data_IF_657862870073
#
_entry.id   IF_657862870073
#
_cell.length_a   1.000
_cell.length_b   1.000
_cell.length_c   1.000
_cell.angle_alpha   90.00
_cell.angle_beta   90.00
_cell.angle_gamma   90.00
#
_symmetry.space_group_name_H-M   'P 1'
#
loop_
_entity.id
_entity.type
_entity.pdbx_description
1 polymer ?
#
# COMPACT_ATOMS: atom_id res chain seq x y z
N UNK A 1 16.34 -22.74 -12.88
CA UNK A 1 15.90 -23.49 -11.77
C UNK A 1 14.71 -24.07 -11.75
N UNK A 2 13.55 -24.54 -10.48
CA UNK A 2 12.50 -25.13 -10.72
C UNK A 2 11.63 -23.35 -10.73
N UNK A 3 10.71 -23.74 -10.58
CA UNK A 3 9.19 -22.58 -10.16
C UNK A 3 9.31 -22.33 -8.20
N UNK A 4 9.07 -23.28 -7.73
CA UNK A 4 9.56 -22.56 -6.78
C UNK A 4 10.19 -22.30 -6.10
N UNK A 5 11.96 -22.38 -6.16
CA UNK A 5 12.85 -21.80 -6.53
C UNK A 5 13.08 -20.16 -7.15
N UNK A 6 12.21 -19.80 -7.86
CA UNK A 6 11.86 -18.84 -9.14
C UNK A 6 10.94 -17.71 -8.15
N UNK A 7 9.42 -18.77 -7.46
CA UNK A 7 8.66 -18.09 -6.76
C UNK A 7 9.15 -17.33 -5.44
N UNK A 8 10.34 -18.43 -4.52
CA UNK A 8 11.14 -17.71 -3.59
C UNK A 8 11.75 -16.37 -3.94
N UNK A 9 12.77 -16.28 -4.85
CA UNK A 9 13.48 -14.97 -5.00
C UNK A 9 12.23 -13.80 -5.37
N UNK A 10 11.20 -14.16 -6.23
CA UNK A 10 10.11 -12.82 -6.59
C UNK A 10 9.14 -12.98 -5.18
N UNK A 11 9.46 -13.62 -4.54
CA UNK A 11 8.61 -13.16 -2.83
C UNK A 11 9.75 -12.33 -2.38
N UNK A 12 10.79 -12.49 -2.27
CA UNK A 12 11.50 -11.87 -1.20
C UNK A 12 11.79 -10.16 -2.02
N UNK A 13 11.56 -10.09 -3.43
CA UNK A 13 11.46 -9.09 -4.02
C UNK A 13 10.31 -8.37 -3.81
N UNK A 14 8.93 -9.41 -4.15
CA UNK A 14 7.74 -8.35 -3.61
C UNK A 14 7.41 -7.69 -2.02
N UNK A 15 8.46 -8.46 -1.21
CA UNK A 15 8.57 -7.88 -0.17
C UNK A 15 9.12 -7.16 0.29
N UNK A 16 10.03 -6.63 -0.42
CA UNK A 16 11.20 -5.19 -0.97
C UNK A 16 10.32 -4.66 -1.22
N UNK A 17 9.75 -4.71 -2.07
CA UNK A 17 8.84 -3.19 -2.71
C UNK A 17 7.75 -3.07 -1.71
N UNK A 18 6.97 -3.98 -1.07
CA UNK A 18 5.75 -3.89 0.00
C UNK A 18 6.27 -2.80 1.30
N UNK A 19 7.70 -3.16 1.82
CA UNK A 19 8.82 -2.08 2.55
C UNK A 19 8.46 -0.92 1.74
N UNK A 20 9.34 -0.66 0.64
CA UNK A 20 9.10 0.54 -0.11
C UNK A 20 8.22 1.29 -0.16
N UNK A 21 6.93 0.81 -0.35
CA UNK A 21 5.89 1.30 -0.59
C UNK A 21 5.47 2.31 1.12
N UNK A 22 5.28 1.11 2.14
CA UNK A 22 5.17 1.51 3.38
C UNK A 22 6.28 2.60 3.78
N UNK A 23 7.30 2.70 3.69
CA UNK A 23 8.52 3.73 3.77
C UNK A 23 8.21 5.16 2.96
N UNK A 24 7.85 4.87 2.05
CA UNK A 24 7.66 6.03 1.18
C UNK A 24 6.51 6.90 1.11
N UNK A 25 5.62 6.11 1.67
CA UNK A 25 3.91 6.81 1.76
C UNK A 25 4.10 7.39 3.29
N UNK A 26 5.09 6.74 4.20
CA UNK A 26 5.01 7.32 5.32
C UNK A 26 5.84 8.56 5.68
N UNK A 27 6.99 8.80 4.65
CA UNK A 27 7.74 9.87 4.77
C UNK A 27 7.06 11.12 3.78
N UNK A 28 6.35 10.70 2.91
CA UNK A 28 5.48 11.74 2.29
C UNK A 28 4.55 12.70 2.96
N UNK A 29 3.71 11.48 3.98
CA UNK A 29 2.64 12.37 5.13
C UNK A 29 3.22 12.66 5.47
N UNK A 30 4.79 12.38 6.26
CA UNK A 30 5.05 12.92 7.75
C UNK A 30 5.80 14.43 7.24
N UNK A 31 6.00 15.02 5.88
CA UNK A 31 6.44 16.05 5.64
C UNK A 31 5.22 16.89 5.12
N UNK A 32 4.27 16.59 4.79
CA UNK A 32 2.67 17.29 4.51
C UNK A 32 2.73 17.47 3.32
N UNK A 33 1.47 17.83 2.72
CA UNK A 33 1.84 18.23 1.50
C UNK A 33 2.70 19.34 0.88
N UNK A 34 2.91 18.94 -0.46
CA UNK A 34 4.12 19.62 -0.66
C UNK A 34 4.86 18.92 -2.28
N UNK A 35 5.57 19.88 -3.46
CA UNK A 35 6.03 19.21 -4.21
C UNK A 35 7.03 17.75 -3.87
N UNK A 36 7.58 17.85 -2.84
CA UNK A 36 8.50 16.67 -2.64
C UNK A 36 7.79 15.61 -1.97
N UNK A 37 6.59 15.98 -1.49
CA UNK A 37 5.89 15.02 -1.03
C UNK A 37 5.02 14.40 -2.18
N UNK A 38 4.59 14.68 -3.30
CA UNK A 38 3.97 14.66 -4.17
C UNK A 38 4.92 13.61 -4.99
N UNK A 39 5.73 13.90 -5.02
CA UNK A 39 7.13 13.34 -6.12
C UNK A 39 7.67 11.91 -5.28
N UNK A 40 7.40 12.00 -3.90
CA UNK A 40 7.37 10.60 -3.01
C UNK A 40 6.48 9.67 -3.53
N UNK A 41 5.57 9.83 -3.52
CA UNK A 41 4.27 9.36 -3.21
C UNK A 41 4.12 8.98 -4.82
N UNK A 42 4.65 9.54 -6.26
CA UNK A 42 4.76 9.05 -7.09
C UNK A 42 5.37 8.00 -7.43
N UNK A 43 6.58 8.11 -6.81
CA UNK A 43 7.49 6.91 -6.41
C UNK A 43 7.04 5.69 -5.52
N UNK A 44 6.14 6.03 -4.56
CA UNK A 44 5.46 4.48 -4.05
C UNK A 44 4.43 3.70 -4.71
N UNK A 45 3.66 4.82 -5.90
CA UNK A 45 3.22 4.99 -7.32
C UNK A 45 3.69 3.85 -7.84
N UNK A 46 4.86 3.65 -8.46
CA UNK A 46 5.75 2.74 -8.79
C UNK A 46 5.99 1.62 -8.14
N UNK A 47 6.40 1.41 -6.74
CA UNK A 47 6.54 0.51 -6.03
C UNK A 47 5.03 -0.48 -6.38
N UNK A 48 3.67 0.17 -5.90
CA UNK A 48 2.91 -0.30 -6.39
C UNK A 48 2.51 -1.18 -6.92
N UNK A 49 3.08 -0.59 -8.76
CA UNK A 49 3.05 -1.55 -9.93
C UNK A 49 4.22 -2.72 -10.09
N UNK A 50 4.96 -2.31 -9.07
CA UNK A 50 6.17 -3.68 -9.02
C UNK A 50 5.59 -4.48 -8.12
N UNK A 51 5.24 -4.43 -7.16
CA UNK A 51 4.38 -5.41 -6.26
C UNK A 51 3.69 -6.14 -7.09
N UNK A 52 2.24 -5.03 -7.66
CA UNK A 52 1.60 -5.86 -8.50
C UNK A 52 2.24 -6.94 -9.57
N UNK A 53 3.15 -6.72 -10.05
CA UNK A 53 3.81 -7.56 -11.24
C UNK A 53 4.68 -8.64 -10.60
N UNK A 54 5.29 -8.92 -9.95
CA UNK A 54 5.75 -9.54 -9.03
C UNK A 54 4.56 -10.77 -8.42
N UNK A 55 3.63 -9.87 -7.74
CA UNK A 55 2.28 -10.91 -7.36
C UNK A 55 1.76 -11.77 -8.44
N UNK A 56 0.83 -11.03 -9.70
CA UNK A 56 0.99 -11.59 -10.73
C UNK A 56 1.81 -13.29 -11.38
N UNK A 57 3.15 -12.33 -11.31
CA UNK A 57 3.90 -13.37 -11.75
C UNK A 57 4.27 -14.71 -11.01
N UNK A 58 4.35 -14.41 -9.40
CA UNK A 58 4.26 -15.19 -8.56
C UNK A 58 3.28 -16.41 -9.09
N UNK A 59 1.80 -16.07 -8.96
CA UNK A 59 0.54 -16.84 -9.31
C UNK A 59 0.93 -17.38 -10.52
N UNK A 60 1.20 -17.02 -11.44
CA UNK A 60 1.31 -17.64 -13.04
C UNK A 60 2.34 -19.00 -12.80
N UNK A 61 3.42 -19.01 -11.58
CA UNK A 61 4.28 -19.92 -11.91
C UNK A 61 3.59 -20.52 -10.73
N UNK A 62 2.14 -20.44 -9.92
CA UNK A 62 1.31 -21.68 -9.55
C UNK A 62 1.73 -21.76 -7.77
N UNK A 63 2.32 -20.24 -7.14
CA UNK A 63 2.94 -19.26 -6.50
C UNK A 63 1.97 -18.45 -5.65
N UNK A 64 1.89 -18.21 -4.37
CA UNK A 64 1.60 -17.29 -3.03
C UNK A 64 1.76 -16.58 -3.79
N UNK A 65 1.47 -15.05 -3.84
CA UNK A 65 2.26 -13.67 -3.41
C UNK A 65 2.29 -13.53 -1.91
N UNK A 66 3.44 -13.27 -1.04
CA UNK A 66 3.65 -12.73 -0.02
C UNK A 66 2.64 -11.63 0.89
N UNK A 67 2.33 -11.38 2.25
CA UNK A 67 2.05 -10.24 2.17
C UNK A 67 3.20 -9.40 3.09
N UNK A 68 4.26 -10.08 3.45
CA UNK A 68 4.80 -9.50 4.35
C UNK A 68 5.69 -8.34 4.07
N UNK A 69 5.84 -7.24 4.74
CA UNK A 69 6.57 -5.89 4.50
C UNK A 69 8.27 -6.59 4.63
N UNK A 70 8.69 -6.05 3.41
CA UNK A 70 10.73 -6.17 3.96
C UNK A 70 11.02 -5.33 4.86
N UNK A 71 12.36 -5.52 4.81
CA UNK A 71 12.84 -4.28 5.89
C UNK A 71 12.60 -2.75 5.74
N UNK A 72 12.51 -2.28 6.12
CA UNK A 72 12.21 -0.87 6.08
C UNK A 72 13.33 0.25 7.00
N UNK A 73 13.54 1.85 6.61
CA UNK A 73 14.85 2.56 7.16
C UNK A 73 14.25 3.41 7.67
N UNK A 74 12.84 3.44 8.72
CA UNK A 74 12.24 4.33 9.12
C UNK A 74 12.79 5.32 9.91
N UNK A 75 14.30 5.07 10.33
CA UNK A 75 15.43 6.46 11.65
C UNK A 75 15.77 7.40 11.12
N UNK A 76 15.84 7.95 11.74
CA UNK A 76 17.08 9.70 11.59
C UNK A 76 16.20 10.66 11.91
N UNK A 77 16.71 12.05 12.59
CA UNK A 77 16.12 13.06 12.70
C UNK A 77 15.80 14.27 11.87
N UNK A 78 15.56 14.18 10.83
CA UNK A 78 15.30 14.89 9.96
C UNK A 78 15.29 14.55 8.63
N UNK A 79 14.36 15.00 8.00
CA UNK A 79 13.74 14.90 6.66
C UNK A 79 14.93 14.21 5.65
N UNK A 80 16.41 15.33 5.33
CA UNK A 80 17.23 14.71 4.78
C UNK A 80 17.74 13.48 5.06
N UNK A 81 17.55 13.14 6.72
CA UNK A 81 18.27 11.43 6.45
C UNK A 81 17.04 10.45 6.37
N UNK A 82 15.81 10.92 5.95
CA UNK A 82 14.41 10.24 5.56
C UNK A 82 14.84 10.03 4.14
N UNK A 83 15.83 11.19 3.34
CA UNK A 83 15.81 10.89 2.02
C UNK A 83 16.95 9.92 1.65
N UNK A 84 18.02 10.00 2.71
CA UNK A 84 19.50 9.11 2.75
C UNK A 84 18.72 7.85 2.58
N UNK A 85 18.00 7.92 3.82
CA UNK A 85 17.42 6.21 3.68
C UNK A 85 16.72 5.29 2.96
N UNK A 86 16.09 6.25 2.15
CA UNK A 86 15.64 6.30 0.89
C UNK A 86 16.66 5.79 -0.37
N UNK A 87 17.89 6.32 -0.37
CA UNK A 87 19.21 6.33 -1.48
C UNK A 87 18.98 4.50 -0.60
N UNK A 88 19.28 4.34 0.35
CA UNK A 88 19.72 3.45 1.06
C UNK A 88 18.80 2.48 0.93
N UNK A 89 17.51 2.18 0.30
CA UNK A 89 16.70 1.43 0.44
C UNK A 89 16.70 0.96 -1.20
N UNK A 90 16.92 1.96 -1.95
CA UNK A 90 16.97 1.70 -3.64
C UNK A 90 18.14 0.62 -3.39
N UNK A 91 19.61 1.25 -2.97
CA UNK A 91 20.63 0.00 -3.12
C UNK A 91 20.24 -1.32 -2.49
N UNK A 92 19.85 -1.29 -1.50
CA UNK A 92 19.67 -2.36 -0.63
C UNK A 92 18.11 -3.41 -2.08
N UNK A 93 17.53 -2.95 -2.95
CA UNK A 93 17.34 -3.17 -3.64
C UNK A 93 17.43 -4.05 -4.86
N UNK A 94 18.44 -3.06 -5.40
CA UNK A 94 19.61 -3.22 -6.47
C UNK A 94 20.02 -4.70 -6.79
N UNK A 95 20.16 -4.86 -5.69
CA UNK A 95 21.44 -5.92 -5.42
C UNK A 95 20.99 -7.16 -5.67
N UNK A 96 19.65 -7.84 -4.82
CA UNK A 96 19.39 -9.05 -5.45
C UNK A 96 18.54 -8.51 -6.55
N UNK A 97 17.82 -7.84 -7.29
CA UNK A 97 17.84 -7.95 -8.52
C UNK A 97 18.81 -8.22 -9.69
N UNK A 98 19.41 -7.49 -9.12
CA UNK A 98 21.08 -8.55 -10.40
C UNK A 98 21.60 -9.04 -9.98
N UNK A 99 20.88 -10.29 -9.13
CA UNK A 99 21.49 -11.33 -8.53
C UNK A 99 20.53 -12.32 -9.18
N UNK A 100 19.06 -11.99 -8.98
CA UNK A 100 17.91 -12.86 -9.50
C UNK A 100 17.90 -12.61 -11.05
N UNK A 101 18.41 -11.49 -12.06
CA UNK A 101 18.59 -11.42 -13.43
C UNK A 101 19.38 -12.43 -13.68
N UNK A 102 20.54 -12.57 -13.42
CA UNK A 102 21.03 -13.65 -13.90
C UNK A 102 21.05 -14.76 -13.77
N UNK A 103 20.72 -15.24 -12.39
CA UNK A 103 20.22 -16.78 -12.39
C UNK A 103 18.94 -17.34 -12.75
N UNK A 104 18.32 -16.46 -12.69
CA UNK A 104 16.42 -16.76 -13.38
C UNK A 104 16.80 -16.90 -15.29
N UNK A 105 16.79 -18.07 -15.60
CA UNK A 105 16.75 -18.26 -17.08
C UNK A 105 15.14 -17.63 -18.07
N UNK A 106 14.26 -17.58 -17.40
CA UNK A 106 13.08 -17.18 -18.12
C UNK A 106 12.80 -16.28 -18.58
N UNK A 107 13.19 -15.70 -19.76
CA UNK A 107 13.48 -14.77 -20.88
C UNK A 107 11.84 -13.76 -20.50
N UNK A 108 10.96 -13.74 -20.24
CA UNK A 108 9.42 -12.73 -19.91
C UNK A 108 10.41 -12.74 -18.27
N UNK A 109 10.48 -13.42 -17.60
CA UNK A 109 10.48 -12.77 -15.85
C UNK A 109 12.25 -12.06 -15.81
N UNK A 110 13.14 -12.57 -16.78
CA UNK A 110 14.66 -11.60 -17.00
C UNK A 110 13.63 -10.25 -16.90
N UNK A 111 13.48 -10.17 -18.10
CA UNK A 111 12.56 -8.53 -19.18
C UNK A 111 12.05 -7.94 -17.85
N UNK A 112 10.71 -8.36 -17.16
CA UNK A 112 9.87 -7.76 -16.28
C UNK A 112 11.27 -6.96 -14.89
N UNK A 113 12.03 -8.12 -14.62
CA UNK A 113 13.08 -8.05 -13.54
C UNK A 113 14.06 -6.62 -13.80
N UNK A 114 14.14 -7.16 -15.06
CA UNK A 114 15.48 -5.48 -15.60
C UNK A 114 14.37 -4.66 -16.15
N UNK A 115 13.47 -4.50 -15.76
CA UNK A 115 12.25 -3.05 -16.34
C UNK A 115 12.18 -2.54 -14.78
N UNK A 116 11.63 -3.16 -13.51
CA UNK A 116 11.63 -3.13 -11.92
C UNK A 116 13.49 -2.08 -11.91
N UNK A 117 14.18 -3.61 -11.99
CA UNK A 117 15.64 -2.57 -11.67
C UNK A 117 16.06 -1.05 -12.64
N UNK A 118 15.44 -0.98 -13.71
CA UNK A 118 15.63 0.10 -14.47
C UNK A 118 14.84 1.05 -13.77
N UNK A 119 13.69 0.99 -12.81
CA UNK A 119 13.02 1.79 -11.95
C UNK A 119 13.92 2.38 -11.17
N UNK A 120 14.06 1.53 -10.24
CA UNK A 120 15.02 1.17 -8.93
C UNK A 120 16.04 2.15 -9.08
N UNK A 121 16.83 2.00 -10.26
CA UNK A 121 18.33 3.47 -10.51
C UNK A 121 17.85 4.61 -10.60
N UNK A 122 16.71 4.57 -11.46
CA UNK A 122 15.97 6.44 -11.53
C UNK A 122 15.28 6.49 -9.78
N UNK A 123 15.07 5.92 -9.33
CA UNK A 123 14.32 6.32 -7.80
C UNK A 123 15.57 6.16 -6.70
N UNK A 124 16.60 5.29 -6.93
CA UNK A 124 17.88 6.08 -6.23
C UNK A 124 18.41 7.49 -6.44
N UNK A 125 18.34 7.98 -8.04
CA UNK A 125 18.77 9.25 -8.85
C UNK A 125 17.78 10.15 -8.01
N UNK A 126 16.47 10.08 -7.72
CA UNK A 126 15.47 10.90 -7.28
C UNK A 126 15.57 10.58 -6.23
N UNK A 127 15.69 10.26 -5.10
CA UNK A 127 16.22 10.07 -3.39
C UNK A 127 17.21 11.21 -3.72
N UNK A 128 18.47 10.52 -4.23
CA UNK A 128 20.38 11.35 -3.85
C UNK A 128 19.23 12.65 -4.19
N UNK A 129 18.95 13.44 -5.40
CA UNK A 129 17.86 14.70 -5.76
C UNK A 129 17.22 15.13 -4.64
N UNK A 130 16.53 14.73 -3.77
CA UNK A 130 15.37 14.85 -2.43
C UNK A 130 16.70 15.22 -1.55
N UNK A 131 17.55 14.34 -0.97
CA UNK A 131 18.50 14.45 0.43
C UNK A 131 18.83 16.25 0.00
N UNK A 132 19.23 16.86 -1.25
CA UNK A 132 19.71 18.25 -1.55
C UNK A 132 19.02 19.11 -0.98
N UNK A 133 17.27 18.79 -1.83
CA UNK A 133 15.99 19.77 -1.70
C UNK A 133 15.47 19.84 -0.82
N UNK A 134 15.55 18.79 0.54
CA UNK A 134 15.37 18.86 1.49
C UNK A 134 16.18 19.77 2.52
N UNK A 135 17.66 19.35 2.93
CA UNK A 135 18.36 20.70 2.88
C UNK A 135 18.02 21.98 2.26
N UNK A 136 17.81 22.03 1.16
CA UNK A 136 17.78 23.55 0.97
C UNK A 136 16.18 24.38 1.37
N UNK A 137 15.30 23.29 1.30
CA UNK A 137 14.16 24.36 1.27
C UNK A 137 13.53 24.20 2.80
N UNK A 138 14.24 22.84 3.96
CA UNK A 138 13.98 23.21 5.21
C UNK A 138 12.65 22.36 5.79
N UNK A 139 12.59 21.31 4.94
CA UNK A 139 11.10 20.52 5.22
C UNK A 139 11.55 19.97 6.19
N UNK A 140 10.40 19.60 7.19
CA UNK A 140 10.20 19.07 8.53
C UNK A 140 9.37 18.19 8.74
N UNK A 141 9.53 17.42 9.60
CA UNK A 141 8.43 15.89 9.70
C UNK A 141 7.53 17.34 10.67
N UNK A 142 6.19 17.02 10.18
CA UNK A 142 4.99 18.10 11.04
C UNK A 142 4.41 17.08 11.79
N UNK A 143 4.90 15.73 11.55
CA UNK A 143 4.04 14.78 12.63
C UNK A 143 4.09 14.90 14.30
N UNK A 144 3.14 14.85 15.22
CA UNK A 144 3.09 15.19 16.68
C UNK A 144 2.92 13.66 17.14
N UNK A 145 2.42 14.04 18.45
CA UNK A 145 2.14 13.16 19.39
C UNK A 145 0.96 13.26 20.44
N UNK A 146 -0.55 13.76 19.02
CA UNK A 146 -1.56 13.74 19.66
C UNK A 146 -2.24 12.06 19.51
N UNK A 147 -2.81 11.61 20.98
CA UNK A 147 -3.30 10.38 20.54
C UNK A 147 -4.61 10.45 21.68
N UNK A 148 -5.17 11.67 21.51
CA UNK A 148 -6.58 11.79 21.51
C UNK A 148 -7.59 10.97 21.07
N UNK A 149 -8.77 10.83 21.70
CA UNK A 149 -10.24 10.15 20.84
C UNK A 149 -10.26 10.14 19.20
N UNK A 150 -9.83 11.65 18.87
CA UNK A 150 -10.12 11.56 17.57
C UNK A 150 -8.67 10.91 16.52
N UNK A 151 -7.70 11.39 17.18
CA UNK A 151 -6.39 10.27 16.46
C UNK A 151 -6.74 8.67 16.74
N UNK A 152 -7.33 8.16 17.75
CA UNK A 152 -7.55 6.73 17.67
C UNK A 152 -8.61 6.06 16.88
N UNK A 153 -9.81 6.91 16.66
CA UNK A 153 -10.58 7.02 15.51
C UNK A 153 -9.87 6.90 14.07
N UNK A 154 -9.19 7.85 13.66
CA UNK A 154 -8.51 7.98 12.71
C UNK A 154 -6.84 6.80 12.38
N UNK A 155 -6.12 6.40 12.91
CA UNK A 155 -5.16 5.22 12.75
C UNK A 155 -6.27 4.36 13.00
N UNK A 156 -7.61 3.99 13.94
CA UNK A 156 -8.10 2.41 13.22
C UNK A 156 -8.51 2.67 11.90
N UNK A 157 -8.99 3.42 11.30
CA UNK A 157 -9.01 4.08 9.89
C UNK A 157 -8.36 3.45 8.84
N UNK A 158 -6.63 3.99 9.20
CA UNK A 158 -5.73 4.01 8.44
C UNK A 158 -5.23 2.62 8.40
N UNK A 159 -5.48 1.65 10.02
CA UNK A 159 -4.96 0.27 9.95
C UNK A 159 -5.99 -0.25 9.05
N UNK A 160 -7.53 -0.44 9.32
CA UNK A 160 -8.30 -1.15 8.29
C UNK A 160 -8.17 -0.55 6.85
N UNK A 161 -7.85 0.96 6.30
CA UNK A 161 -7.98 0.56 5.25
C UNK A 161 -6.58 0.38 4.14
N UNK A 162 -5.39 -0.10 5.37
CA UNK A 162 -4.55 -0.94 4.57
C UNK A 162 -4.36 -1.98 4.80
N UNK A 163 -5.45 -2.44 6.00
CA UNK A 163 -6.09 -3.90 5.80
C UNK A 163 -6.51 -4.75 4.85
N UNK A 164 -7.78 -3.41 4.45
CA UNK A 164 -8.16 -3.53 2.97
C UNK A 164 -8.35 -4.27 1.62
N UNK A 165 -7.04 -2.72 1.64
CA UNK A 165 -5.92 -2.75 0.71
C UNK A 165 -5.53 -3.82 0.19
N UNK A 166 -4.70 -4.50 1.28
CA UNK A 166 -3.79 -5.92 1.26
C UNK A 166 -4.46 -6.67 0.75
N UNK A 167 -6.26 -6.72 1.38
CA UNK A 167 -6.88 -8.37 1.05
C UNK A 167 -7.66 -8.09 -0.38
N UNK A 168 -7.85 -7.16 -0.86
CA UNK A 168 -8.58 -7.00 -2.45
C UNK A 168 -7.18 -7.16 -2.90
N UNK A 169 -6.10 -6.62 -3.04
CA UNK A 169 -4.92 -7.08 -3.83
C UNK A 169 -5.05 -8.68 -3.85
N UNK A 170 -4.87 -9.11 -2.52
CA UNK A 170 -4.24 -10.34 -2.43
C UNK A 170 -5.42 -11.52 -3.17
N UNK A 171 -6.61 -10.93 -3.37
CA UNK A 171 -7.76 -11.45 -3.74
C UNK A 171 -7.77 -11.59 -5.46
N UNK A 172 -7.55 -10.42 -5.80
CA UNK A 172 -7.61 -10.13 -7.41
C UNK A 172 -6.47 -10.55 -7.78
N UNK A 173 -5.23 -10.94 -7.81
CA UNK A 173 -4.08 -12.03 -7.95
C UNK A 173 -4.50 -13.71 -8.00
N UNK A 174 -5.26 -13.54 -6.36
CA UNK A 174 -5.87 -15.27 -6.91
C UNK A 174 -6.78 -15.55 -7.49
N UNK A 175 -8.11 -14.71 -7.77
CA UNK A 175 -9.25 -15.06 -8.24
C UNK A 175 -9.08 -15.51 -9.86
N UNK A 176 -9.85 -16.62 -10.22
CA UNK A 176 -9.61 -16.93 -11.68
C UNK A 176 -10.99 -16.22 -12.71
N UNK A 177 -11.81 -15.11 -11.85
CA UNK A 177 -12.74 -14.43 -12.40
C UNK A 177 -12.29 -12.91 -12.47
N UNK A 178 -12.71 -12.62 -14.14
CA UNK A 178 -11.53 -11.33 -14.28
C UNK A 178 -12.48 -10.40 -14.33
N UNK A 179 -13.81 -10.68 -14.29
CA UNK A 179 -14.72 -9.31 -13.42
C UNK A 179 -13.96 -9.09 -12.01
N UNK A 180 -14.54 -9.44 -10.97
CA UNK A 180 -14.00 -9.90 -9.71
C UNK A 180 -12.71 -9.35 -9.70
N UNK A 181 -11.38 -9.58 -10.44
CA UNK A 181 -10.17 -9.21 -10.30
C UNK A 181 -10.16 -8.06 -10.63
N UNK A 182 -10.52 -7.20 -11.74
CA UNK A 182 -11.08 -5.63 -11.84
C UNK A 182 -11.36 -4.83 -10.65
N UNK A 183 -12.72 -5.52 -10.64
CA UNK A 183 -13.31 -4.44 -9.14
C UNK A 183 -12.51 -4.70 -8.24
N UNK A 184 -11.77 -5.40 -7.51
CA UNK A 184 -11.28 -5.32 -6.23
C UNK A 184 -9.68 -4.65 -6.56
N UNK A 185 -9.22 -4.57 -7.83
CA UNK A 185 -8.10 -3.83 -7.92
C UNK A 185 -8.27 -2.31 -7.98
N UNK A 186 -9.74 -1.93 -8.50
CA UNK A 186 -10.23 -0.63 -8.84
C UNK A 186 -10.85 -0.52 -7.03
N UNK A 187 -11.26 -1.21 -6.27
CA UNK A 187 -11.40 -0.67 -4.84
C UNK A 187 -10.46 -0.77 -4.16
N UNK A 188 -9.26 -1.31 -4.59
CA UNK A 188 -8.12 -1.28 -3.69
C UNK A 188 -7.39 0.12 -3.82
N UNK A 189 -7.43 0.32 -5.08
CA UNK A 189 -7.26 2.31 -5.55
C UNK A 189 -8.04 3.26 -4.66
N UNK A 190 -9.24 2.91 -4.48
CA UNK A 190 -10.28 3.66 -3.84
C UNK A 190 -9.42 4.01 -1.98
N UNK A 191 -9.51 2.47 -2.07
CA UNK A 191 -8.82 2.61 -0.15
C UNK A 191 -7.42 3.44 0.35
N UNK A 192 -7.06 2.98 -0.88
CA UNK A 192 -4.92 3.90 -1.09
C UNK A 192 -5.98 5.48 -0.78
N UNK A 193 -6.63 5.62 -1.58
CA UNK A 193 -7.17 6.95 -1.36
C UNK A 193 -7.88 7.08 -0.06
N UNK A 194 -8.75 6.53 0.76
CA UNK A 194 -9.25 6.73 2.22
C UNK A 194 -7.86 6.82 2.83
N UNK A 195 -7.07 5.99 2.89
CA UNK A 195 -5.66 5.75 3.84
C UNK A 195 -4.88 6.95 3.21
N UNK A 196 -5.00 7.82 2.07
CA UNK A 196 -4.04 8.72 2.23
C UNK A 196 -4.97 10.31 2.90
N UNK A 197 -6.57 10.20 2.65
CA UNK A 197 -7.01 11.55 3.24
C UNK A 197 -7.00 10.96 4.98
N UNK A 198 -6.96 9.93 5.14
CA UNK A 198 -6.87 9.60 6.84
C UNK A 198 -5.74 10.03 7.80
N UNK A 199 -4.84 9.69 6.95
CA UNK A 199 -3.19 10.36 7.28
C UNK A 199 -2.93 11.88 7.17
N UNK A 200 -3.03 12.06 6.16
CA UNK A 200 -3.17 13.96 6.07
C UNK A 200 -3.91 14.38 6.99
N UNK A 201 -5.06 14.40 7.39
CA UNK A 201 -6.05 14.41 8.40
C UNK A 201 -5.43 14.32 9.63
N UNK A 202 -4.80 13.10 10.14
CA UNK A 202 -4.03 12.73 11.36
C UNK A 202 -2.99 13.64 11.63
N UNK A 203 -1.96 14.07 11.03
CA UNK A 203 -0.90 14.66 10.35
C UNK A 203 -1.14 15.93 10.72
N UNK A 204 -2.27 16.91 9.84
CA UNK A 204 -2.26 18.33 10.20
C UNK A 204 -3.41 18.32 11.83
N UNK A 205 -4.02 17.58 12.05
CA UNK A 205 -3.99 17.49 13.66
C UNK A 205 -3.34 17.29 14.40
N UNK A 206 -1.73 16.94 14.00
CA UNK A 206 -1.14 16.87 15.36
C UNK A 206 -0.66 15.77 15.68
N UNK A 207 -0.99 14.58 15.18
CA UNK A 207 -0.66 13.31 15.04
C UNK A 207 0.25 12.55 14.60
N UNK A 208 0.45 11.26 14.63
CA UNK A 208 1.40 10.06 13.95
C UNK A 208 0.42 9.02 13.28
N UNK A 209 0.36 8.89 12.04
CA UNK A 209 -0.27 7.87 11.25
C UNK A 209 0.55 6.54 11.48
N UNK A 210 -0.52 5.30 11.91
CA UNK A 210 0.06 4.23 12.36
C UNK A 210 -0.19 3.35 10.96
N UNK A 211 0.62 3.21 9.74
CA UNK A 211 0.23 2.29 8.33
C UNK A 211 0.53 0.82 9.06
N UNK A 212 -0.18 0.01 9.95
CA UNK A 212 -0.20 -1.12 10.52
C UNK A 212 -1.28 -1.70 9.82
N UNK A 213 -1.34 -3.25 9.56
CA UNK A 213 -2.66 -4.26 9.04
C UNK A 213 -2.99 -4.55 10.12
N UNK A 214 -3.83 -5.75 10.67
CA UNK A 214 -4.38 -6.52 11.25
C UNK A 214 -4.93 -8.01 10.13
N UNK A 215 -5.04 -9.35 10.37
CA UNK A 215 -5.10 -10.15 10.22
C UNK A 215 -6.06 -10.44 8.44
N UNK A 216 -5.36 -10.48 7.60
CA UNK A 216 -5.80 -10.72 6.12
C UNK A 216 -6.15 -11.58 5.97
N UNK A 217 -7.62 -11.98 5.21
CA UNK A 217 -8.22 -13.04 5.01
C UNK A 217 -7.74 -13.81 3.56
N UNK A 218 -7.38 -15.06 3.45
CA UNK A 218 -6.45 -15.25 2.59
C UNK A 218 -7.12 -16.70 1.26
N UNK A 219 -8.69 -16.23 1.56
CA UNK A 219 -9.26 -17.43 0.71
C UNK A 219 -8.56 -16.95 -0.70
N UNK A 220 -8.58 -18.29 -1.57
CA UNK A 220 -8.56 -18.95 -2.69
C UNK A 220 -9.98 -18.99 -3.48
N UNK A 221 -10.98 -19.30 -3.31
CA UNK A 221 -11.93 -19.22 -3.97
C UNK A 221 -12.82 -17.89 -4.07
N UNK A 222 -13.18 -17.75 -5.35
CA UNK A 222 -13.77 -16.32 -5.61
C UNK A 222 -15.24 -16.17 -4.62
N UNK A 223 -16.17 -16.65 -4.45
CA UNK A 223 -17.40 -16.53 -3.73
C UNK A 223 -16.73 -16.72 -1.99
N UNK A 224 -15.85 -17.23 -1.75
CA UNK A 224 -15.48 -17.21 0.20
C UNK A 224 -14.59 -15.55 0.16
N UNK A 225 -13.37 -14.97 -0.54
CA UNK A 225 -13.25 -13.84 -0.70
C UNK A 225 -14.03 -12.58 -0.87
N UNK A 226 -15.43 -12.91 -1.79
CA UNK A 226 -16.14 -11.77 -1.76
C UNK A 226 -17.16 -12.05 -0.63
N UNK A 227 -17.36 -12.85 -0.31
CA UNK A 227 -18.20 -13.28 1.26
C UNK A 227 -16.99 -12.09 2.44
N UNK A 228 -16.29 -12.67 2.09
CA UNK A 228 -14.98 -12.01 4.17
C UNK A 228 -15.33 -10.89 3.43
N UNK A 229 -14.94 -10.35 1.97
CA UNK A 229 -14.95 -8.77 1.35
C UNK A 229 -16.42 -7.66 2.05
N UNK A 230 -17.03 -8.90 1.60
CA UNK A 230 -18.81 -8.19 2.32
C UNK A 230 -18.75 -7.94 3.52
N UNK A 231 -18.20 -8.85 4.33
CA UNK A 231 -18.38 -8.60 5.35
C UNK A 231 -17.21 -7.70 6.28
N UNK A 232 -16.54 -7.58 6.42
CA UNK A 232 -15.43 -6.38 6.68
C UNK A 232 -15.66 -5.11 6.25
N UNK A 233 -16.34 -4.88 4.63
CA UNK A 233 -16.77 -3.84 4.41
C UNK A 233 -18.15 -3.36 5.23
N UNK A 234 -19.45 -4.51 5.80
CA UNK A 234 -20.21 -3.78 6.43
C UNK A 234 -19.93 -3.88 8.12
N UNK A 235 -19.16 -4.30 8.48
CA UNK A 235 -18.17 -4.02 9.64
C UNK A 235 -17.98 -2.27 9.97
N UNK A 236 -17.18 -2.27 9.13
CA UNK A 236 -16.50 -0.49 8.61
C UNK A 236 -16.98 0.37 8.66
N UNK A 237 -18.45 0.40 7.37
CA UNK A 237 -19.56 1.45 7.54
C UNK A 237 -20.17 1.56 8.70
N UNK A 238 -20.25 0.20 9.44
CA UNK A 238 -20.81 0.74 10.79
C UNK A 238 -20.34 1.28 11.50
N UNK A 239 -18.57 1.11 11.36
CA UNK A 239 -17.89 1.86 12.80
C UNK A 239 -17.58 3.37 12.16
N UNK A 240 -17.47 4.00 10.67
CA UNK A 240 -17.74 5.40 10.11
C UNK A 240 -19.04 6.17 10.70
N UNK A 241 -20.06 5.20 10.71
CA UNK A 241 -21.77 5.79 11.07
C UNK A 241 -21.51 6.26 12.29
N UNK A 242 -20.65 5.48 13.24
CA UNK A 242 -20.74 5.69 14.77
C UNK A 242 -19.58 6.90 15.08
N UNK A 243 -18.29 6.74 14.32
CA UNK A 243 -17.39 7.58 14.04
C UNK A 243 -17.74 9.32 13.57
N UNK A 244 -19.12 9.20 12.84
CA UNK A 244 -19.49 10.33 12.35
C UNK A 244 -20.04 11.40 13.59
N UNK A 245 -20.99 10.56 14.28
CA UNK A 245 -21.46 10.80 15.57
C UNK A 245 -20.94 11.55 16.36
N UNK A 246 -19.85 10.72 16.77
CA UNK A 246 -19.15 10.80 17.99
C UNK A 246 -17.95 12.38 17.68
N UNK A 247 -17.33 12.67 16.77
CA UNK A 247 -16.63 13.42 16.13
C UNK A 247 -17.59 15.13 16.09
N UNK A 248 -16.73 15.84 16.55
CA UNK A 248 -17.49 17.23 16.46
C UNK A 248 -17.00 18.63 15.48
N UNK A 249 -16.01 17.69 15.26
CA UNK A 249 -15.46 19.02 13.96
C UNK A 249 -16.23 18.36 12.85
N UNK A 250 -16.58 19.84 11.53
CA UNK A 250 -17.50 19.39 10.78
C UNK A 250 -16.99 18.89 9.46
N UNK A 251 -15.53 18.97 9.26
CA UNK A 251 -14.98 18.49 8.01
C UNK A 251 -15.08 17.41 7.95
N UNK A 252 -14.09 17.31 9.15
CA UNK A 252 -14.15 15.44 9.82
C UNK A 252 -15.03 14.88 9.70
N UNK A 253 -16.46 14.73 10.04
CA UNK A 253 -17.44 14.68 10.00
C UNK A 253 -17.72 13.98 8.78
N UNK A 254 -17.73 15.32 7.71
CA UNK A 254 -17.78 14.99 6.12
C UNK A 254 -16.47 14.03 5.49
N UNK A 255 -15.70 14.33 5.83
CA UNK A 255 -14.28 12.76 5.40
C UNK A 255 -14.73 11.79 5.84
N UNK A 256 -14.93 11.41 6.88
CA UNK A 256 -16.10 10.26 7.39
C UNK A 256 -16.99 9.27 7.12
N UNK A 257 -18.04 10.33 6.65
CA UNK A 257 -19.32 10.38 6.25
C UNK A 257 -19.06 9.97 4.85
N UNK A 258 -17.78 10.09 3.76
CA UNK A 258 -17.78 10.08 2.45
C UNK A 258 -17.25 8.44 2.29
N UNK A 259 -16.12 8.73 3.45
CA UNK A 259 -15.46 6.87 3.42
C UNK A 259 -16.54 5.57 3.61
N UNK A 260 -17.53 6.04 4.40
CA UNK A 260 -18.58 5.21 5.07
C UNK A 260 -19.56 5.17 3.69
N UNK A 261 -19.77 6.19 2.64
CA UNK A 261 -20.77 6.07 1.69
C UNK A 261 -19.88 5.36 0.44
N UNK A 262 -18.50 5.10 0.22
CA UNK A 262 -18.08 4.63 -0.20
C UNK A 262 -18.34 2.97 -0.12
N UNK A 263 -17.92 2.63 1.55
CA UNK A 263 -17.95 1.45 1.68
C UNK A 263 -19.23 0.37 1.70
N UNK A 264 -20.16 1.21 1.96
CA UNK A 264 -21.55 1.09 1.26
C UNK A 264 -21.25 0.72 -0.17
N UNK A 265 -21.11 1.28 -0.83
CA UNK A 265 -21.03 0.93 -2.42
C UNK A 265 -20.44 0.17 -2.81
N UNK A 266 -19.16 -0.62 -2.25
CA UNK A 266 -17.90 -1.83 -2.16
C UNK A 266 -19.10 -3.14 -1.32
N UNK A 267 -19.69 -3.00 -0.58
CA UNK A 267 -20.25 -3.82 0.22
C UNK A 267 -21.66 -4.50 -1.16
N UNK A 268 -22.40 -3.40 -1.79
CA UNK A 268 -23.44 -3.32 -3.07
C UNK A 268 -22.68 -4.26 -4.12
N UNK A 269 -21.60 -3.74 -4.20
CA UNK A 269 -20.82 -3.76 -5.62
C UNK A 269 -20.48 -5.77 -5.65
N UNK A 270 -19.73 -6.03 -4.55
CA UNK A 270 -19.13 -7.49 -4.68
C UNK A 270 -20.66 -8.28 -3.66
N UNK A 271 -21.38 -7.84 -3.62
CA UNK A 271 -22.65 -8.49 -3.12
C UNK A 271 -23.70 -8.77 -4.47
N UNK A 272 -23.35 -8.05 -5.65
CA UNK A 272 -23.82 -8.53 -6.59
C UNK A 272 -23.24 -9.03 -7.64
N UNK A 273 -20.98 -9.07 -7.28
CA UNK A 273 -20.60 -9.80 -8.18
C UNK A 273 -21.09 -11.30 -7.26
N UNK A 274 -21.36 -11.61 -6.18
CA UNK A 274 -21.34 -13.22 -5.68
C UNK A 274 -22.37 -13.58 -6.01
N UNK A 275 -23.71 -12.78 -6.21
CA UNK A 275 -24.90 -13.56 -6.96
C UNK A 275 -24.40 -14.52 -8.20
N UNK A 276 -23.45 -13.46 -8.91
CA UNK A 276 -23.19 -13.97 -10.12
C UNK A 276 -22.10 -14.57 -10.17
N UNK A 277 -20.91 -14.98 -9.33
CA UNK A 277 -20.35 -16.23 -9.41
C UNK A 277 -20.76 -17.51 -8.49
N UNK A 278 -22.01 -17.18 -7.62
CA UNK A 278 -22.86 -18.51 -7.31
C UNK A 278 -23.99 -19.11 -8.46
N UNK A 279 -24.27 -18.29 -9.42
CA UNK A 279 -25.49 -18.85 -11.05
C UNK A 279 -24.56 -20.37 -11.08
#
# INVERSE_FOLDING_TARGET
>A
MKNEEIIALLNQDLEGEHGAIIQYLTHAYAMGEGEMACEIEAIAREEMRHLGWLAETIVELGGTPSLKRGKMRMGGESVADWMRNGVLLEEDAMAPYKEHIEVIDNPKIKRLLQRILSDEESHHGDFQHFVEKAGKEGAKDIRGARQDRVAQILNWGIEHEYTVILQYLFHSYMTTNKDVKREMEDQAINEMQHLGWLAEEMVDGGGNPRIEHTEVDQSTKTADMLRADIKIEQKVAAEYGRATEEVTDPDLKKLLARIRDHEIYHTKLFSDLLKEEEK
#
